data_IF_093684115422
#
_entry.id   IF_093684115422
#
_cell.length_a   1.000
_cell.length_b   1.000
_cell.length_c   1.000
_cell.angle_alpha   90.00
_cell.angle_beta   90.00
_cell.angle_gamma   90.00
#
_symmetry.space_group_name_H-M   'P 1'
#
loop_
_entity.id
_entity.type
_entity.pdbx_description
1 polymer ?
#
# COMPACT_ATOMS: atom_id res chain seq x y z
N UNK A 1 4.51 5.93 -44.19
CA UNK A 1 5.88 5.44 -43.49
C UNK A 1 6.82 5.85 -44.23
N UNK A 2 7.93 6.45 -44.09
CA UNK A 2 8.98 6.93 -45.17
C UNK A 2 10.17 5.72 -45.72
N UNK A 3 9.89 5.41 -46.45
CA UNK A 3 10.55 4.23 -47.07
C UNK A 3 12.73 4.75 -46.93
N UNK A 4 12.83 6.09 -47.31
CA UNK A 4 13.92 6.92 -46.53
C UNK A 4 14.49 6.39 -45.30
N UNK A 5 13.85 7.28 -44.35
CA UNK A 5 14.17 6.77 -42.81
C UNK A 5 14.61 5.10 -42.70
N UNK A 6 13.95 4.28 -43.16
CA UNK A 6 13.92 2.99 -42.66
C UNK A 6 15.54 2.30 -43.54
N UNK A 7 16.04 3.40 -45.09
CA UNK A 7 17.55 2.96 -45.65
C UNK A 7 18.22 3.77 -44.96
N UNK A 8 18.23 4.80 -44.31
CA UNK A 8 19.29 5.24 -43.69
C UNK A 8 19.47 4.52 -42.08
N UNK A 9 18.50 4.33 -41.69
CA UNK A 9 18.49 3.37 -40.34
C UNK A 9 19.14 2.09 -40.38
N UNK A 10 18.81 1.49 -41.62
CA UNK A 10 19.78 0.21 -42.11
C UNK A 10 21.11 0.41 -42.56
N UNK A 11 21.49 2.09 -43.19
CA UNK A 11 23.05 2.15 -43.34
C UNK A 11 23.80 2.45 -42.38
N UNK A 12 23.41 3.03 -41.21
CA UNK A 12 23.73 3.51 -40.48
C UNK A 12 23.69 2.56 -39.16
N UNK A 13 23.96 1.09 -39.33
CA UNK A 13 23.31 0.03 -38.64
C UNK A 13 24.36 -0.19 -37.02
N UNK A 14 25.14 0.27 -37.52
CA UNK A 14 26.26 0.27 -36.04
C UNK A 14 26.31 0.87 -34.99
N UNK A 15 26.06 2.35 -35.42
CA UNK A 15 25.71 3.63 -34.44
C UNK A 15 24.28 3.29 -33.84
N UNK A 16 23.29 3.34 -34.60
CA UNK A 16 21.94 2.57 -34.40
C UNK A 16 22.35 1.63 -33.74
N UNK A 17 22.71 0.30 -34.00
CA UNK A 17 22.43 -1.12 -32.67
C UNK A 17 23.39 -0.45 -31.36
N UNK A 18 23.34 0.29 -31.10
CA UNK A 18 24.45 1.18 -29.80
C UNK A 18 23.03 1.48 -29.19
N UNK A 19 22.32 2.63 -29.99
CA UNK A 19 21.10 3.36 -29.58
C UNK A 19 19.96 2.15 -29.46
N UNK A 20 19.85 1.05 -29.91
CA UNK A 20 19.14 0.23 -30.02
C UNK A 20 19.20 -0.20 -28.47
N UNK A 21 20.09 -0.70 -28.03
CA UNK A 21 20.54 -1.38 -27.43
C UNK A 21 20.43 -0.83 -25.77
N UNK A 22 20.90 0.52 -26.07
CA UNK A 22 20.60 1.13 -24.91
C UNK A 22 18.74 1.56 -24.48
N UNK A 23 18.26 2.17 -25.64
CA UNK A 23 17.10 1.94 -25.19
C UNK A 23 16.20 0.84 -25.15
N UNK A 24 17.08 -0.10 -25.54
CA UNK A 24 16.04 -1.52 -24.80
C UNK A 24 16.23 -1.64 -23.36
N UNK A 25 17.74 -1.33 -22.86
CA UNK A 25 17.68 -1.36 -21.26
C UNK A 25 17.47 -0.82 -20.61
N UNK A 26 17.48 0.50 -21.05
CA UNK A 26 16.64 2.19 -20.17
C UNK A 26 14.98 1.50 -20.22
N UNK A 27 14.48 0.95 -21.17
CA UNK A 27 12.73 0.47 -21.34
C UNK A 27 12.89 -0.36 -20.74
N UNK A 28 13.10 -1.79 -20.00
CA UNK A 28 13.09 -2.81 -19.11
C UNK A 28 13.42 -2.57 -17.84
N UNK A 29 14.67 -1.13 -17.50
CA UNK A 29 14.98 -0.71 -16.55
C UNK A 29 13.41 0.35 -15.85
N UNK A 30 13.63 1.30 -16.90
CA UNK A 30 12.09 2.00 -16.70
C UNK A 30 10.70 1.41 -16.45
N UNK A 31 10.77 0.31 -16.86
CA UNK A 31 9.37 -0.06 -16.67
C UNK A 31 9.15 -1.11 -15.01
N UNK A 32 10.62 -1.81 -15.19
CA UNK A 32 10.23 -2.48 -13.32
C UNK A 32 10.17 -1.42 -12.60
N UNK A 33 11.01 -0.24 -12.65
CA UNK A 33 10.44 0.99 -11.56
C UNK A 33 9.33 1.45 -11.57
N UNK A 34 8.94 1.89 -12.92
CA UNK A 34 7.16 2.41 -12.65
C UNK A 34 6.04 1.20 -12.31
N UNK A 35 6.58 -0.42 -12.74
CA UNK A 35 5.62 -0.99 -12.25
C UNK A 35 5.16 -1.49 -10.85
N UNK A 36 6.89 -1.26 -10.11
CA UNK A 36 7.24 -1.22 -8.68
C UNK A 36 6.50 0.08 -7.74
N UNK A 37 6.27 0.80 -8.79
CA UNK A 37 6.24 2.20 -7.81
C UNK A 37 4.59 2.39 -8.16
N UNK A 38 3.83 1.88 -9.26
CA UNK A 38 2.15 1.63 -9.52
C UNK A 38 2.27 0.99 -8.49
N UNK A 39 2.68 -0.33 -8.14
CA UNK A 39 1.87 -1.16 -7.40
C UNK A 39 2.38 -1.25 -5.92
N UNK A 40 3.53 -0.18 -5.78
CA UNK A 40 3.52 0.23 -4.11
C UNK A 40 2.60 1.62 -3.59
N UNK A 41 2.50 2.38 -4.10
CA UNK A 41 1.77 3.45 -4.67
C UNK A 41 0.19 2.51 -4.27
N UNK A 42 -0.29 1.67 -5.10
CA UNK A 42 -1.52 1.88 -5.23
C UNK A 42 -2.16 0.70 -3.98
N UNK A 43 -0.89 0.24 -3.55
CA UNK A 43 -1.55 -0.68 -2.42
C UNK A 43 -1.28 0.13 -1.33
N UNK A 44 -0.60 1.15 -1.32
CA UNK A 44 -0.54 2.17 -0.33
C UNK A 44 -2.10 3.35 -0.12
N UNK A 45 -2.65 3.74 -0.96
CA UNK A 45 -3.70 4.34 -1.31
C UNK A 45 -4.94 3.30 -1.25
N UNK A 46 -5.04 2.00 -1.15
CA UNK A 46 -6.61 1.08 -1.46
C UNK A 46 -6.75 1.21 0.14
N UNK A 47 -8.40 1.10 0.15
CA UNK A 47 -8.97 1.30 1.24
C UNK A 47 -8.81 0.35 2.60
N UNK A 48 -8.60 0.90 3.96
CA UNK A 48 -8.58 -0.07 4.34
C UNK A 48 -9.34 -1.45 4.92
N UNK A 49 -10.22 -0.69 5.14
CA UNK A 49 -11.35 -1.26 5.83
C UNK A 49 -12.21 -1.27 7.20
N UNK A 50 -10.94 -0.02 7.44
CA UNK A 50 -11.49 0.37 8.83
C UNK A 50 -10.78 1.72 9.18
N UNK A 51 -11.29 2.54 10.23
CA UNK A 51 -10.95 4.05 10.60
C UNK A 51 -10.27 3.99 11.76
N UNK A 52 -9.35 5.07 11.87
CA UNK A 52 -8.56 5.06 13.16
C UNK A 52 -8.57 6.80 13.54
N UNK A 53 -9.46 7.52 12.94
CA UNK A 53 -9.48 8.78 13.25
C UNK A 53 -10.14 8.60 14.22
N UNK A 54 -10.23 9.63 15.67
CA UNK A 54 -10.38 10.10 16.94
C UNK A 54 -10.57 8.63 17.66
N UNK A 55 -9.44 7.59 17.52
CA UNK A 55 -9.40 6.65 18.01
C UNK A 55 -8.27 6.46 19.06
N UNK A 56 -8.23 5.79 20.44
CA UNK A 56 -7.12 5.75 21.34
C UNK A 56 -7.01 4.50 22.00
N UNK A 57 -5.77 3.90 21.77
CA UNK A 57 -5.98 2.71 22.71
C UNK A 57 -5.23 3.14 24.25
N UNK A 58 -5.89 2.66 25.54
CA UNK A 58 -6.02 2.79 26.41
C UNK A 58 -4.78 1.73 27.77
N UNK A 59 -4.34 1.52 28.09
CA UNK A 59 -3.35 0.86 28.76
C UNK A 59 -3.70 1.34 30.43
N UNK A 60 -3.91 -0.19 30.80
CA UNK A 60 -3.80 0.20 33.09
C UNK A 60 -3.20 -0.87 32.89
N UNK A 61 -2.71 -0.50 34.26
CA UNK A 61 -0.70 -1.39 34.71
C UNK A 61 -2.02 -1.45 35.96
N UNK A 62 -0.91 -2.19 36.73
CA UNK A 62 -1.24 -2.56 38.73
C UNK A 62 -0.02 -1.78 39.25
N UNK A 63 -0.40 -1.47 40.74
CA UNK A 63 0.58 -1.13 41.35
C UNK A 63 1.34 -1.82 41.56
N UNK A 64 2.56 -1.69 42.01
CA UNK A 64 4.08 -3.08 42.82
C UNK A 64 3.69 -2.88 44.06
N UNK A 65 4.20 -3.46 44.47
CA UNK A 65 4.15 -3.84 45.87
C UNK A 65 5.20 -2.75 46.85
N UNK A 66 6.14 -2.23 45.62
CA UNK A 66 6.57 -0.68 46.37
C UNK A 66 6.28 0.46 46.21
N UNK A 67 4.54 0.12 45.74
CA UNK A 67 3.86 1.26 45.88
C UNK A 67 3.52 1.60 47.09
N UNK A 68 3.25 3.02 48.07
CA UNK A 68 2.59 3.33 49.21
C UNK A 68 1.02 3.22 48.96
N UNK A 69 0.61 3.39 47.78
CA UNK A 69 -1.00 2.23 47.97
C UNK A 69 -1.20 1.53 47.66
N UNK A 70 -0.44 0.36 47.19
CA UNK A 70 -0.44 -1.08 47.01
C UNK A 70 -1.65 -1.32 48.23
N UNK A 71 -2.49 -2.49 47.63
CA UNK A 71 -3.38 -3.41 48.33
C UNK A 71 -2.46 -4.69 48.19
N UNK A 72 -2.28 -5.36 49.46
CA UNK A 72 -1.76 -6.98 49.18
C UNK A 72 -2.71 -7.86 49.38
N UNK A 73 -2.82 -8.94 48.87
CA UNK A 73 -3.52 -9.88 48.97
C UNK A 73 -4.93 -9.48 47.82
N UNK A 74 -4.99 -8.98 47.28
CA UNK A 74 -6.16 -9.21 45.91
C UNK A 74 -6.06 -10.32 45.03
N UNK A 75 -7.35 -10.48 44.86
CA UNK A 75 -7.58 -11.82 43.83
C UNK A 75 -7.65 -11.30 42.58
N UNK A 76 -7.29 -11.93 41.61
CA UNK A 76 -7.23 -12.06 40.26
C UNK A 76 -8.61 -11.39 39.79
N UNK A 77 -9.60 -12.00 40.12
CA UNK A 77 -11.46 -11.75 40.09
C UNK A 77 -11.75 -10.02 40.44
N UNK A 78 -11.07 -9.75 41.71
CA UNK A 78 -11.40 -8.41 42.46
C UNK A 78 -10.43 -7.17 41.39
N UNK A 79 -9.35 -7.97 40.65
CA UNK A 79 -8.32 -6.51 39.66
C UNK A 79 -9.80 -6.84 38.52
N UNK A 80 -9.80 -7.76 38.27
CA UNK A 80 -10.57 -7.81 36.71
C UNK A 80 -12.25 -7.14 36.95
N UNK A 81 -12.76 -6.76 38.49
CA UNK A 81 -13.62 -6.19 38.59
C UNK A 81 -13.04 -4.69 38.56
N UNK A 82 -11.80 -4.20 39.01
CA UNK A 82 -11.33 -3.20 38.86
C UNK A 82 -11.55 -2.27 37.85
N UNK A 83 -10.91 -3.38 36.59
CA UNK A 83 -10.66 -2.73 34.94
C UNK A 83 -12.16 -2.80 34.82
N UNK A 84 -13.17 -3.15 35.02
CA UNK A 84 -14.53 -3.34 34.53
C UNK A 84 -15.01 -2.10 35.10
N UNK A 85 -14.93 -1.86 36.27
CA UNK A 85 -15.36 -0.48 36.78
C UNK A 85 -14.72 0.68 36.03
N UNK A 86 -13.83 0.56 35.60
CA UNK A 86 -12.17 1.75 34.75
C UNK A 86 -13.26 1.82 33.51
N UNK A 87 -13.49 0.54 32.80
CA UNK A 87 -13.79 0.57 31.31
C UNK A 87 -15.54 1.40 31.20
N UNK A 88 -16.49 1.15 32.33
CA UNK A 88 -17.75 1.90 32.63
C UNK A 88 -17.44 3.30 33.18
N UNK A 89 -16.50 4.03 33.58
CA UNK A 89 -15.74 5.48 34.07
C UNK A 89 -15.69 5.66 32.00
N UNK A 90 -14.43 4.86 31.34
CA UNK A 90 -14.66 5.42 29.71
C UNK A 90 -16.00 5.56 29.45
N UNK A 91 -16.53 4.69 29.16
CA UNK A 91 -17.97 4.25 28.92
C UNK A 91 -18.84 5.50 28.99
N UNK A 92 -18.90 5.73 30.72
CA UNK A 92 -19.76 7.40 30.89
C UNK A 92 -18.71 8.78 30.34
N UNK A 93 -17.80 8.54 30.13
CA UNK A 93 -16.76 10.10 30.11
C UNK A 93 -17.69 10.63 28.31
N UNK A 94 -17.66 12.06 28.89
CA UNK A 94 -18.63 13.05 27.59
C UNK A 94 -17.18 12.91 26.43
N UNK A 95 -17.94 12.93 25.11
CA UNK A 95 -17.04 13.12 24.05
C UNK A 95 -16.35 11.59 24.29
N UNK A 96 -16.75 10.55 24.37
CA UNK A 96 -16.61 9.05 24.35
C UNK A 96 -17.89 8.50 23.38
N UNK A 97 -17.56 8.07 22.20
CA UNK A 97 -18.94 7.19 21.36
C UNK A 97 -18.81 5.55 21.53
N UNK A 98 -17.66 5.24 21.71
CA UNK A 98 -17.58 3.80 22.32
C UNK A 98 -16.25 3.28 22.99
N UNK A 99 -16.32 2.20 23.36
CA UNK A 99 -15.10 1.45 24.10
C UNK A 99 -14.80 0.21 23.91
N UNK A 100 -14.00 -0.51 23.26
CA UNK A 100 -13.98 -1.97 23.32
C UNK A 100 -13.01 -2.50 23.99
N UNK A 101 -13.28 -4.39 24.28
CA UNK A 101 -12.06 -4.80 24.24
C UNK A 101 -11.45 -6.30 23.14
N UNK A 102 -10.51 -5.74 23.10
CA UNK A 102 -9.85 -7.16 22.26
C UNK A 102 -8.73 -7.41 22.92
N UNK A 103 -8.19 -8.82 21.77
CA UNK A 103 -7.55 -9.42 22.05
C UNK A 103 -5.94 -9.73 20.32
N UNK A 104 -4.90 -9.42 20.64
CA UNK A 104 -4.69 -9.30 19.27
C UNK A 104 -5.19 -8.49 17.88
N UNK A 105 -6.14 -7.64 18.07
CA UNK A 105 -7.14 -7.60 17.15
C UNK A 105 -6.91 -6.01 16.83
N UNK A 106 -6.67 -4.98 17.53
CA UNK A 106 -6.88 -3.29 16.88
C UNK A 106 -5.69 -3.73 15.75
N UNK A 107 -5.68 -2.50 14.96
CA UNK A 107 -5.28 -2.37 13.80
C UNK A 107 -3.95 -1.99 14.07
N UNK A 108 -2.95 -2.33 13.34
CA UNK A 108 -1.21 -1.94 13.13
C UNK A 108 -0.79 -2.43 15.01
N UNK A 109 -1.32 -3.78 15.12
CA UNK A 109 -0.58 -4.01 16.72
C UNK A 109 0.99 -4.85 16.29
N UNK A 110 0.99 -5.15 15.14
CA UNK A 110 2.10 -6.07 15.54
C UNK A 110 2.33 -7.09 15.84
N UNK A 111 0.97 -7.83 16.34
CA UNK A 111 0.94 -9.37 16.58
C UNK A 111 0.01 -9.60 16.06
N UNK A 112 0.18 -10.83 15.29
CA UNK A 112 -1.00 -11.89 14.62
C UNK A 112 -1.17 -13.21 15.31
N UNK A 113 -2.62 -13.09 15.57
CA UNK A 113 -2.94 -14.45 16.15
C UNK A 113 -3.87 -15.27 14.48
N UNK A 114 -3.15 -16.30 14.62
CA UNK A 114 -4.12 -16.77 13.33
C UNK A 114 -4.91 -17.85 13.32
N UNK A 115 -5.75 -18.13 12.41
CA UNK A 115 -6.79 -19.00 13.00
C UNK A 115 -7.12 -19.75 11.07
N UNK A 116 -7.50 -21.37 11.51
CA UNK A 116 -7.45 -21.93 10.28
C UNK A 116 -9.09 -21.79 9.98
N UNK A 117 -9.36 -21.40 8.57
CA UNK A 117 -10.94 -21.70 8.59
C UNK A 117 -11.13 -22.68 7.65
N UNK A 118 -12.51 -23.32 7.13
CA UNK A 118 -12.69 -24.62 6.33
C UNK A 118 -14.29 -24.61 6.03
N UNK A 119 -14.04 -24.56 4.94
CA UNK A 119 -15.35 -25.12 4.34
C UNK A 119 -15.55 -26.12 3.91
N UNK A 120 -16.76 -27.48 4.11
CA UNK A 120 -16.51 -28.43 3.48
C UNK A 120 -15.40 -29.49 3.14
N UNK A 121 -15.12 -29.41 2.16
CA UNK A 121 -13.77 -30.38 1.58
C UNK A 121 -12.67 -29.19 1.08
N UNK A 122 -12.91 -27.72 0.89
CA UNK A 122 -11.49 -26.98 0.89
C UNK A 122 -10.83 -27.31 1.47
N UNK A 123 -9.84 -26.50 0.81
CA UNK A 123 -8.43 -26.68 1.81
C UNK A 123 -8.56 -25.33 2.77
N UNK A 124 -8.14 -25.88 4.01
CA UNK A 124 -7.95 -24.68 5.15
C UNK A 124 -7.45 -23.56 4.68
N UNK A 125 -7.67 -21.95 5.22
CA UNK A 125 -7.02 -21.11 4.60
C UNK A 125 -6.66 -20.61 6.53
N UNK A 126 -5.49 -19.56 6.53
CA UNK A 126 -5.12 -20.08 7.57
C UNK A 126 -5.16 -17.68 7.48
N UNK A 127 -5.83 -16.94 8.56
CA UNK A 127 -6.63 -15.83 8.48
C UNK A 127 -6.22 -15.38 9.95
N UNK A 128 -6.04 -14.12 9.57
CA UNK A 128 -5.85 -13.31 10.78
C UNK A 128 -7.02 -13.13 11.96
N UNK A 129 -6.84 -14.41 13.13
CA UNK A 129 -7.83 -13.92 14.25
C UNK A 129 -8.04 -12.60 15.01
N UNK A 130 -9.22 -12.49 15.14
CA UNK A 130 -9.50 -11.12 16.18
C UNK A 130 -10.62 -11.48 17.00
N UNK A 131 -10.35 -11.10 18.28
CA UNK A 131 -11.14 -11.93 19.51
C UNK A 131 -11.53 -10.46 19.97
N UNK A 132 -12.76 -10.34 19.51
CA UNK A 132 -13.66 -8.48 20.15
C UNK A 132 -14.87 -8.37 20.44
N UNK A 133 -15.31 -7.48 21.44
CA UNK A 133 -16.25 -7.08 22.39
C UNK A 133 -16.89 -6.45 21.12
N UNK A 134 -18.18 -6.58 20.87
CA UNK A 134 -18.92 -6.28 19.94
C UNK A 134 -18.99 -4.02 19.11
N UNK A 135 -18.63 -3.46 20.29
CA UNK A 135 -18.62 -2.33 20.16
C UNK A 135 -16.98 -2.07 19.49
N UNK A 136 -16.36 -3.00 19.15
CA UNK A 136 -15.20 -3.29 18.22
C UNK A 136 -15.57 -2.38 16.69
N UNK A 137 -16.61 -2.64 16.49
CA UNK A 137 -16.96 -2.88 15.10
C UNK A 137 -16.81 -1.08 15.17
N UNK A 138 -18.10 -0.17 16.16
CA UNK A 138 -17.77 0.83 16.49
C UNK A 138 -16.25 1.51 16.54
N UNK A 139 -15.79 1.69 17.34
CA UNK A 139 -14.66 1.79 17.97
C UNK A 139 -13.76 2.31 16.49
N UNK A 140 -13.70 0.91 15.16
CA UNK A 140 -12.84 1.17 14.07
C UNK A 140 -13.67 1.43 12.78
N UNK A 141 -15.11 1.84 13.16
CA UNK A 141 -15.87 2.06 12.33
C UNK A 141 -16.07 0.57 11.30
N UNK A 142 -16.09 -0.50 11.36
CA UNK A 142 -15.49 -1.80 9.98
C UNK A 142 -17.52 -2.01 9.62
N UNK A 143 -17.48 -2.08 8.32
CA UNK A 143 -18.67 -2.79 7.52
C UNK A 143 -18.67 -3.83 7.16
N UNK A 144 -20.28 -4.40 7.00
CA UNK A 144 -20.47 -5.65 6.47
C UNK A 144 -20.15 -5.51 4.99
N UNK A 145 -19.62 -6.30 4.14
CA UNK A 145 -20.22 -7.01 2.70
C UNK A 145 -21.59 -6.64 1.94
N UNK A 146 -22.78 -6.31 3.26
CA UNK A 146 -23.56 -6.14 2.47
C UNK A 146 -24.27 -4.87 2.88
N UNK A 147 -23.15 -4.50 3.60
CA UNK A 147 -23.93 -2.60 3.66
C UNK A 147 -24.22 -2.65 5.00
N UNK A 148 -24.10 -3.66 6.15
CA UNK A 148 -24.27 -3.48 7.72
C UNK A 148 -23.09 -2.36 8.55
N UNK A 149 -24.20 -1.89 9.03
CA UNK A 149 -23.75 -1.07 10.36
C UNK A 149 -22.15 -1.56 11.02
N UNK A 150 -21.55 -0.65 11.77
CA UNK A 150 -21.13 -1.22 12.95
C UNK A 150 -21.95 -1.67 13.80
N UNK A 151 -23.12 -1.06 14.08
CA UNK A 151 -24.36 -1.16 15.59
C UNK A 151 -24.48 -2.26 15.32
N UNK A 152 -24.99 -2.92 13.62
CA UNK A 152 -25.75 -3.95 13.11
C UNK A 152 -24.63 -5.18 13.36
N UNK A 153 -23.49 -5.48 12.73
CA UNK A 153 -22.32 -5.80 13.21
C UNK A 153 -22.13 -6.70 14.64
N UNK A 154 -22.39 -5.60 15.83
CA UNK A 154 -21.75 -5.59 16.68
C UNK A 154 -23.04 -6.57 17.24
N UNK A 155 -24.83 -6.25 17.05
CA UNK A 155 -25.72 -7.01 17.37
C UNK A 155 -25.74 -8.09 16.88
N UNK A 156 -25.17 -8.67 15.47
CA UNK A 156 -24.95 -9.77 15.37
C UNK A 156 -23.39 -10.93 15.42
N UNK A 157 -22.66 -10.47 16.47
CA UNK A 157 -21.36 -10.78 16.83
C UNK A 157 -21.91 -11.96 18.25
N UNK A 158 -22.39 -12.92 18.18
CA UNK A 158 -22.34 -13.69 19.42
C UNK A 158 -21.77 -15.05 19.27
N UNK A 159 -21.81 -15.43 20.47
CA UNK A 159 -21.53 -16.99 21.26
C UNK A 159 -21.78 -18.10 20.09
N UNK A 160 -21.21 -19.01 19.62
CA UNK A 160 -21.30 -19.73 18.80
C UNK A 160 -21.46 -19.55 16.94
N UNK A 161 -20.97 -18.07 16.75
CA UNK A 161 -21.17 -17.64 15.47
C UNK A 161 -19.45 -16.67 15.20
N UNK A 162 -19.38 -16.55 13.93
CA UNK A 162 -18.01 -16.12 13.26
C UNK A 162 -18.38 -14.92 12.50
N UNK A 163 -17.56 -14.12 11.81
CA UNK A 163 -17.34 -12.98 10.76
C UNK A 163 -16.34 -13.16 10.52
N UNK A 164 -16.10 -13.07 8.71
CA UNK A 164 -14.87 -12.90 8.14
C UNK A 164 -15.26 -11.68 6.93
N UNK A 165 -14.05 -11.69 6.44
CA UNK A 165 -13.66 -10.80 5.56
C UNK A 165 -14.13 -11.14 4.15
N UNK A 166 -14.91 -10.91 3.85
CA UNK A 166 -15.34 -11.55 1.94
C UNK A 166 -14.83 -11.74 1.57
N UNK A 167 -13.22 -11.71 1.14
CA UNK A 167 -11.61 -12.21 0.39
C UNK A 167 -11.57 -13.44 0.80
N UNK A 168 -11.87 -13.95 1.82
CA UNK A 168 -11.32 -15.43 2.65
C UNK A 168 -11.11 -16.60 1.70
N UNK A 169 -12.21 -16.86 0.83
CA UNK A 169 -11.55 -18.03 -0.33
C UNK A 169 -11.40 -17.10 -2.14
N UNK A 170 -11.45 -16.08 -1.98
CA UNK A 170 -11.48 -15.37 -3.34
C UNK A 170 -10.34 -15.83 -4.12
N UNK A 171 -9.13 -15.66 -3.66
CA UNK A 171 -7.98 -16.50 -4.47
C UNK A 171 -7.76 -17.64 -4.96
N UNK A 172 -8.87 -18.18 -4.36
CA UNK A 172 -8.38 -19.84 -5.11
C UNK A 172 -9.85 -20.31 -5.99
N UNK A 173 -10.92 -19.84 -4.79
CA UNK A 173 -12.24 -20.32 -5.26
C UNK A 173 -13.04 -19.63 -5.87
N UNK A 174 -12.95 -18.64 -6.23
CA UNK A 174 -13.56 -16.98 -6.36
C UNK A 174 -15.00 -16.85 -5.85
N UNK A 175 -14.75 -17.64 -4.38
CA UNK A 175 -16.23 -17.12 -3.45
C UNK A 175 -16.12 -16.43 -2.61
N UNK A 176 -17.43 -15.45 -3.08
CA UNK A 176 -17.48 -13.87 -2.70
C UNK A 176 -17.91 -14.75 -1.02
N UNK A 177 -17.65 -14.64 -0.01
CA UNK A 177 -18.01 -15.31 1.22
C UNK A 177 -19.58 -14.64 1.92
N UNK A 178 -19.85 -13.16 1.48
CA UNK A 178 -21.53 -12.77 1.52
C UNK A 178 -22.38 -13.99 1.24
N UNK A 179 -22.36 -14.60 0.19
CA UNK A 179 -23.14 -15.86 -0.37
C UNK A 179 -23.21 -16.81 0.69
N UNK A 180 -22.53 -17.21 1.62
CA UNK A 180 -22.34 -18.08 2.63
C UNK A 180 -22.65 -18.02 3.63
N UNK A 181 -23.16 -16.73 4.42
CA UNK A 181 -23.54 -16.56 5.39
C UNK A 181 -24.98 -17.55 5.74
N UNK A 182 -24.84 -17.50 7.00
CA UNK A 182 -26.02 -18.74 8.05
C UNK A 182 -25.37 -20.05 7.82
N UNK A 183 -24.00 -20.40 6.77
CA UNK A 183 -23.71 -21.89 6.42
C UNK A 183 -22.34 -21.92 7.58
N UNK A 184 -22.73 -23.40 8.18
CA UNK A 184 -21.53 -23.71 9.17
C UNK A 184 -20.17 -23.57 8.70
N UNK A 185 -18.94 -23.31 8.83
CA UNK A 185 -17.52 -23.57 8.74
C UNK A 185 -17.20 -24.07 10.37
N UNK A 186 -15.74 -25.36 9.64
CA UNK A 186 -14.80 -25.71 10.69
C UNK A 186 -14.01 -24.53 11.03
N UNK A 187 -13.38 -24.26 11.98
CA UNK A 187 -12.90 -23.18 12.74
C UNK A 187 -11.50 -24.10 13.39
N UNK A 188 -10.23 -23.53 12.99
CA UNK A 188 -8.89 -24.90 13.36
C UNK A 188 -9.16 -26.03 13.12
N UNK A 189 -8.72 -26.96 14.05
CA UNK A 189 -8.85 -27.93 14.52
C UNK A 189 -10.18 -29.14 14.99
N UNK A 190 -10.80 -28.05 15.47
CA UNK A 190 -12.36 -28.72 16.39
C UNK A 190 -13.19 -29.23 14.19
N UNK A 191 -13.12 -30.21 14.37
CA UNK A 191 -13.85 -30.80 13.39
C UNK A 191 -15.37 -30.88 13.68
N UNK A 192 -15.78 -31.12 14.87
CA UNK A 192 -17.10 -31.49 15.43
C UNK A 192 -17.55 -30.76 15.78
N UNK A 193 -17.57 -28.90 15.50
CA UNK A 193 -18.46 -28.18 16.03
C UNK A 193 -18.34 -26.94 14.74
N UNK A 194 -19.81 -27.35 13.97
CA UNK A 194 -19.50 -26.34 12.86
C UNK A 194 -20.10 -24.75 13.57
N UNK A 195 -19.15 -23.98 13.08
CA UNK A 195 -19.29 -22.50 13.72
C UNK A 195 -20.09 -21.33 12.35
N UNK A 196 -21.17 -21.12 13.22
CA UNK A 196 -22.07 -20.21 12.20
C UNK A 196 -21.23 -19.09 11.49
N UNK A 197 -21.22 -18.64 10.28
CA UNK A 197 -21.06 -17.47 9.32
C UNK A 197 -22.03 -16.87 10.24
N UNK A 198 -21.76 -15.65 10.66
CA UNK A 198 -23.30 -14.60 11.04
C UNK A 198 -23.19 -13.34 10.16
N UNK A 199 -22.35 -12.84 9.56
CA UNK A 199 -22.19 -12.01 8.61
C UNK A 199 -20.67 -12.03 7.69
N UNK A 200 -20.61 -11.28 7.02
CA UNK A 200 -19.35 -11.09 5.97
C UNK A 200 -19.09 -9.53 6.01
N UNK A 201 -17.73 -9.41 5.75
CA UNK A 201 -17.24 -8.24 6.50
C UNK A 201 -16.47 -7.61 5.00
N UNK A 202 -16.28 -6.42 4.88
CA UNK A 202 -15.74 -5.98 4.00
C UNK A 202 -13.87 -6.28 3.62
N UNK A 203 -12.99 -6.01 3.25
CA UNK A 203 -11.69 -6.82 3.27
C UNK A 203 -10.90 -5.40 4.42
N UNK A 204 -10.39 -6.36 5.54
CA UNK A 204 -9.79 -5.33 6.64
C UNK A 204 -8.54 -5.88 6.47
N UNK A 205 -7.83 -4.76 5.77
CA UNK A 205 -6.20 -4.73 5.67
C UNK A 205 -5.29 -4.71 6.92
N UNK A 206 -3.91 -5.73 6.77
CA UNK A 206 -3.72 -5.39 8.01
C UNK A 206 -2.39 -4.56 8.09
N UNK A 207 -2.02 -3.59 7.10
CA UNK A 207 -1.77 -2.08 7.16
C UNK A 207 -1.11 -1.65 5.63
N UNK A 208 -0.97 -0.19 5.23
CA UNK A 208 -0.72 0.30 4.00
C UNK A 208 -0.09 -0.28 3.19
N UNK A 209 0.80 -1.12 3.92
CA UNK A 209 1.71 -1.94 2.61
C UNK A 209 1.28 -3.12 2.29
N UNK A 210 0.46 -3.81 2.97
CA UNK A 210 0.04 -5.31 2.54
C UNK A 210 -0.99 -5.71 1.49
N UNK A 211 -0.70 -6.08 0.80
CA UNK A 211 -2.39 -6.00 -0.37
C UNK A 211 -3.22 -6.83 -0.02
N UNK A 212 -5.13 -6.26 0.13
CA UNK A 212 -5.74 -6.85 0.23
C UNK A 212 -5.86 -8.41 0.40
N UNK A 213 -5.26 -8.78 -0.71
CA UNK A 213 -5.68 -10.67 -0.53
C UNK A 213 -4.85 -11.43 0.38
N UNK A 214 -3.47 -10.79 1.02
CA UNK A 214 -3.35 -11.56 2.53
C UNK A 214 -3.89 -10.73 3.72
N UNK A 215 -4.76 -9.72 3.66
CA UNK A 215 -5.34 -9.52 4.66
C UNK A 215 -6.84 -9.74 5.01
N UNK A 216 -6.60 -11.50 5.07
CA UNK A 216 -8.07 -11.65 5.36
C UNK A 216 -8.39 -11.95 7.12
N UNK A 217 -9.78 -12.04 7.58
CA UNK A 217 -9.80 -11.90 9.05
C UNK A 217 -10.73 -12.34 9.47
N UNK A 218 -10.90 -13.02 10.22
CA UNK A 218 -11.55 -13.87 11.14
C UNK A 218 -12.28 -13.59 12.33
N UNK A 219 -13.21 -12.57 12.69
CA UNK A 219 -13.55 -12.24 14.04
C UNK A 219 -14.39 -13.05 14.60
N UNK A 220 -14.14 -12.94 16.29
CA UNK A 220 -14.80 -14.09 17.03
C UNK A 220 -15.19 -13.26 18.19
N UNK A 221 -16.28 -13.51 19.23
CA UNK A 221 -16.63 -12.76 20.23
C UNK A 221 -16.01 -13.12 20.96
N UNK A 222 -15.17 -11.68 22.09
CA UNK A 222 -14.58 -11.76 23.28
C UNK A 222 -15.84 -11.63 24.26
N UNK A 223 -15.89 -12.28 25.36
CA UNK A 223 -16.87 -12.50 25.74
C UNK A 223 -16.19 -11.43 27.16
N UNK A 224 -16.86 -10.31 27.85
CA UNK A 224 -16.79 -10.00 29.34
C UNK A 224 -16.01 -10.43 30.19
N UNK A 225 -16.75 -11.36 30.32
CA UNK A 225 -16.34 -12.06 31.38
C UNK A 225 -15.00 -12.76 31.60
N UNK A 226 -14.07 -13.07 30.09
CA UNK A 226 -13.09 -13.41 29.70
C UNK A 226 -11.93 -12.55 30.22
N UNK A 227 -12.43 -11.18 30.93
CA UNK A 227 -11.45 -9.98 30.92
C UNK A 227 -10.17 -10.42 31.32
N UNK A 228 -9.00 -10.39 31.50
CA UNK A 228 -7.85 -11.10 31.15
C UNK A 228 -6.63 -9.98 31.19
N UNK A 229 -5.84 -9.56 32.19
CA UNK A 229 -4.81 -8.46 32.11
C UNK A 229 -4.19 -8.63 30.88
N UNK A 230 -3.76 -7.59 30.23
CA UNK A 230 -3.24 -7.86 28.77
C UNK A 230 -4.02 -8.00 27.33
N UNK A 231 -5.50 -7.40 27.76
CA UNK A 231 -6.64 -7.22 26.85
C UNK A 231 -6.64 -5.78 26.54
N UNK A 232 -6.22 -5.44 25.16
CA UNK A 232 -6.12 -4.40 24.43
C UNK A 232 -7.69 -3.59 24.58
N UNK A 233 -7.81 -2.23 24.73
CA UNK A 233 -8.90 -1.53 24.93
C UNK A 233 -8.67 0.09 24.39
N UNK A 234 -9.43 -0.12 23.18
CA UNK A 234 -9.40 0.56 22.54
C UNK A 234 -11.12 1.34 22.44
N UNK A 235 -10.82 3.01 22.38
CA UNK A 235 -11.89 3.99 22.29
C UNK A 235 -11.99 4.84 20.95
N UNK A 236 -13.02 5.36 20.98
CA UNK A 236 -13.48 6.55 19.55
C UNK A 236 -13.96 7.62 20.86
N UNK A 237 -13.87 8.51 20.57
CA UNK A 237 -14.16 9.74 20.84
C UNK A 237 -15.40 10.18 19.55
N UNK A 238 -16.04 11.03 19.70
CA UNK A 238 -17.03 11.81 19.33
C UNK A 238 -16.35 12.68 17.96
N UNK A 239 -17.05 12.76 16.49
CA UNK A 239 -16.58 13.75 15.79
C UNK A 239 -16.27 15.11 16.32
N UNK A 240 -16.64 15.71 17.08
CA UNK A 240 -16.77 17.12 17.39
C UNK A 240 -15.79 17.06 18.65
N UNK A 241 -14.94 15.92 19.50
CA UNK A 241 -14.50 16.50 20.62
C UNK A 241 -13.21 17.03 20.39
N UNK A 242 -13.12 17.75 21.04
CA UNK A 242 -11.96 18.85 20.61
C UNK A 242 -10.34 18.08 20.53
N UNK A 243 -9.16 19.24 20.33
CA UNK A 243 -8.03 18.19 20.39
C UNK A 243 -7.41 17.85 21.28
N UNK A 244 -6.39 16.82 21.68
CA UNK A 244 -5.67 16.86 23.38
C UNK A 244 -6.71 15.86 23.94
N UNK A 245 -7.53 15.36 23.52
CA UNK A 245 -8.31 14.42 24.32
C UNK A 245 -7.26 13.25 25.27
N UNK A 246 -6.48 12.87 24.48
CA UNK A 246 -5.21 12.12 25.46
C UNK A 246 -4.48 12.55 26.90
N UNK A 247 -4.75 13.90 26.78
CA UNK A 247 -3.76 14.96 27.56
C UNK A 247 -4.54 15.00 28.43
N UNK A 248 -6.06 15.40 28.17
CA UNK A 248 -6.79 15.34 29.48
C UNK A 248 -7.13 14.02 30.08
N UNK A 249 -7.37 13.12 29.81
CA UNK A 249 -7.79 11.55 30.00
C UNK A 249 -6.52 11.51 31.22
N UNK A 250 -5.56 11.63 30.64
CA UNK A 250 -3.96 11.45 31.40
C UNK A 250 -4.15 12.06 32.07
N UNK A 251 -4.62 13.49 32.03
CA UNK A 251 -4.62 14.60 33.59
C UNK A 251 -6.11 14.23 34.42
N UNK A 252 -6.54 13.30 34.20
CA UNK A 252 -7.90 13.37 34.98
C UNK A 252 -7.29 11.69 35.73
N UNK A 253 -6.45 10.91 34.93
CA UNK A 253 -6.16 9.94 35.31
C UNK A 253 -5.93 9.68 36.79
N UNK A 254 -5.09 10.31 37.68
CA UNK A 254 -5.12 9.80 39.10
C UNK A 254 -6.32 10.38 39.97
N UNK A 255 -6.92 10.99 39.46
CA UNK A 255 -8.17 10.74 40.49
C UNK A 255 -9.21 9.68 39.77
N UNK A 256 -9.87 9.47 38.79
CA UNK A 256 -10.81 9.63 38.12
C UNK A 256 -10.71 7.62 37.88
N UNK A 257 -8.94 7.51 37.46
CA UNK A 257 -9.26 6.21 36.60
C UNK A 257 -8.46 5.45 37.07
N UNK A 258 -8.40 5.16 38.70
CA UNK A 258 -7.84 4.44 39.56
C UNK A 258 -8.28 3.43 40.26
N UNK A 259 -9.09 2.11 40.27
CA UNK A 259 -9.58 1.36 40.97
C UNK A 259 -8.73 0.18 41.95
N UNK A 260 -9.31 -0.19 43.35
CA UNK A 260 -7.70 -0.77 43.80
C UNK A 260 -6.79 -0.71 43.90
N UNK A 261 -6.07 -1.93 43.18
CA UNK A 261 -4.67 -1.62 42.59
C UNK A 261 -4.09 -1.34 40.66
N UNK A 262 -5.12 -1.14 39.95
CA UNK A 262 -5.14 -0.50 38.78
C UNK A 262 -5.57 0.41 38.38
N UNK A 263 -4.46 1.29 37.68
CA UNK A 263 -4.55 2.39 37.30
C UNK A 263 -4.49 2.70 35.58
N UNK A 264 -5.26 3.89 34.89
CA UNK A 264 -4.67 4.44 33.68
C UNK A 264 -3.36 4.78 33.60
N UNK A 265 -2.45 3.69 33.13
CA UNK A 265 -0.86 4.39 32.69
C UNK A 265 -0.10 5.26 31.10
N UNK A 266 -1.45 5.08 30.21
CA UNK A 266 -0.83 5.52 29.34
C UNK A 266 -1.79 5.54 28.30
N UNK A 267 -2.30 6.60 27.30
CA UNK A 267 -3.12 6.79 26.33
C UNK A 267 -2.50 6.93 24.86
N UNK A 268 -2.77 6.58 24.00
CA UNK A 268 -2.13 6.68 23.01
C UNK A 268 -3.33 6.94 21.61
N UNK A 269 -2.91 7.66 20.37
CA UNK A 269 -4.01 7.89 19.46
C UNK A 269 -3.30 6.58 18.60
N UNK A 270 -4.26 6.55 17.91
CA UNK A 270 -3.93 5.54 16.38
C UNK A 270 -3.93 5.37 15.11
N UNK A 271 -3.49 7.10 15.14
CA UNK A 271 -2.73 7.52 14.33
C UNK A 271 -0.96 7.75 14.55
N UNK A 272 -0.51 8.00 15.99
CA UNK A 272 0.55 7.74 16.36
C UNK A 272 1.23 6.17 16.49
N UNK A 273 -0.07 4.99 17.00
CA UNK A 273 0.36 3.89 16.82
C UNK A 273 0.86 3.29 15.48
N UNK A 274 -0.15 3.90 14.37
CA UNK A 274 0.40 3.51 12.74
C UNK A 274 1.31 3.92 12.48
N UNK A 275 1.90 5.60 12.56
CA UNK A 275 3.22 5.94 12.19
C UNK A 275 3.83 5.35 13.39
N UNK A 276 4.04 4.79 13.58
CA UNK A 276 5.41 4.33 14.71
C UNK A 276 5.17 2.51 14.15
N UNK A 277 4.51 2.11 13.75
CA UNK A 277 4.77 0.81 13.14
C UNK A 277 4.73 0.82 11.93
N UNK A 278 4.26 1.60 10.98
CA UNK A 278 4.79 1.89 9.73
C UNK A 278 6.39 2.64 9.73
N UNK A 279 6.97 2.75 10.59
CA UNK A 279 7.96 3.71 10.46
C UNK A 279 9.20 2.87 9.02
N UNK A 280 9.47 2.13 9.15
CA UNK A 280 10.21 1.02 8.73
C UNK A 280 9.80 1.09 7.26
N UNK A 281 8.50 0.40 7.34
CA UNK A 281 8.00 0.86 5.44
C UNK A 281 7.90 1.84 5.18
N UNK A 282 7.76 2.83 5.92
CA UNK A 282 8.07 4.25 5.48
C UNK A 282 9.36 4.75 4.85
N UNK A 283 10.24 4.12 5.93
CA UNK A 283 11.57 4.36 5.70
C UNK A 283 12.33 3.90 4.22
N UNK A 284 11.95 2.25 4.20
CA UNK A 284 12.18 1.79 3.12
C UNK A 284 11.55 2.18 1.41
N UNK A 285 10.08 2.56 1.65
CA UNK A 285 9.90 3.51 0.66
C UNK A 285 10.21 4.64 0.23
N UNK A 286 10.61 5.52 1.03
CA UNK A 286 11.93 6.40 0.77
C UNK A 286 12.70 6.59 0.24
N UNK A 287 13.79 5.61 0.57
CA UNK A 287 14.51 5.01 0.21
C UNK A 287 14.37 4.47 -0.98
N UNK A 288 14.15 3.30 -1.84
CA UNK A 288 13.65 3.40 -3.15
C UNK A 288 12.97 4.36 -3.85
N UNK A 289 11.92 5.34 -3.44
CA UNK A 289 11.85 6.82 -4.22
C UNK A 289 13.27 7.43 -4.56
N UNK A 290 14.06 7.90 -3.27
CA UNK A 290 15.01 8.50 -3.80
C UNK A 290 15.90 7.60 -4.49
N UNK A 291 15.90 6.34 -4.32
CA UNK A 291 17.10 5.15 -5.08
C UNK A 291 16.76 5.51 -6.73
N UNK A 292 15.32 5.31 -6.95
CA UNK A 292 14.75 5.38 -8.48
C UNK A 292 14.55 6.23 -8.77
N UNK A 293 14.52 7.30 -7.98
CA UNK A 293 14.35 8.83 -8.42
C UNK A 293 16.24 9.46 -9.11
N UNK A 294 17.25 8.76 -8.72
CA UNK A 294 18.73 8.79 -8.76
C UNK A 294 18.81 7.84 -10.17
N UNK A 295 18.42 6.90 -10.22
CA UNK A 295 18.26 6.32 -11.71
C UNK A 295 17.75 6.50 -12.72
N UNK A 296 16.84 7.27 -12.38
CA UNK A 296 15.78 7.87 -13.44
C UNK A 296 16.86 9.53 -13.83
N UNK A 297 16.99 9.87 -13.00
CA UNK A 297 17.91 11.14 -13.59
C UNK A 297 19.27 10.35 -14.28
N UNK A 298 20.11 9.75 -13.62
CA UNK A 298 21.05 8.67 -14.60
C UNK A 298 20.71 8.54 -15.80
N UNK A 299 19.52 7.71 -15.82
CA UNK A 299 18.90 7.10 -17.50
C UNK A 299 18.93 8.73 -18.22
N UNK A 300 18.27 9.92 -17.75
CA UNK A 300 17.44 10.99 -18.10
C UNK A 300 19.31 11.12 -18.82
N UNK A 301 20.04 11.80 -17.85
CA UNK A 301 21.40 12.25 -18.57
C UNK A 301 22.22 11.59 -19.59
N UNK A 302 22.45 10.07 -19.36
CA UNK A 302 23.23 9.45 -20.45
C UNK A 302 22.31 9.47 -21.70
N UNK A 303 20.97 9.15 -21.90
CA UNK A 303 20.01 9.50 -23.01
C UNK A 303 20.51 10.82 -23.83
N UNK A 304 20.50 12.06 -22.60
CA UNK A 304 20.96 13.12 -23.35
C UNK A 304 22.26 13.46 -24.09
N UNK A 305 23.10 12.58 -23.13
CA UNK A 305 24.32 12.41 -23.68
C UNK A 305 24.45 12.09 -25.20
N UNK A 306 23.68 11.17 -25.07
CA UNK A 306 24.00 9.90 -26.28
C UNK A 306 23.45 10.97 -27.34
N UNK A 307 21.88 11.73 -27.47
CA UNK A 307 21.53 12.31 -28.32
C UNK A 307 22.22 13.82 -28.65
N UNK A 308 22.87 14.32 -27.89
CA UNK A 308 23.51 15.37 -27.81
C UNK A 308 25.12 15.33 -28.69
N UNK A 309 25.28 13.96 -28.54
CA UNK A 309 26.87 13.62 -29.30
C UNK A 309 26.29 13.27 -30.44
N UNK A 310 25.01 12.77 -30.84
CA UNK A 310 24.62 12.32 -32.33
C UNK A 310 24.14 13.46 -32.90
N UNK A 311 23.79 14.53 -32.15
CA UNK A 311 23.40 15.47 -32.87
C UNK A 311 24.02 16.54 -32.94
N UNK A 312 25.28 16.68 -32.34
CA UNK A 312 26.73 17.20 -32.77
C UNK A 312 27.54 16.42 -34.34
N UNK A 313 27.60 14.96 -33.99
CA UNK A 313 28.14 14.41 -35.19
C UNK A 313 27.42 15.19 -36.72
N UNK A 314 25.97 15.19 -36.66
CA UNK A 314 25.59 15.28 -37.44
C UNK A 314 24.81 16.93 -37.82
N UNK A 315 26.09 17.73 -37.27
CA UNK A 315 26.01 19.26 -37.34
C UNK A 315 25.83 19.80 -39.30
N UNK A 316 26.95 19.26 -39.69
CA UNK A 316 27.00 19.39 -41.10
C UNK A 316 25.75 18.91 -41.87
N UNK A 317 24.99 17.51 -41.39
CA UNK A 317 24.03 17.86 -42.70
C UNK A 317 22.89 18.24 -42.22
N UNK A 318 22.69 18.98 -40.87
CA UNK A 318 21.25 19.46 -40.74
C UNK A 318 21.57 21.03 -41.46
N UNK A 319 23.03 21.68 -41.52
CA UNK A 319 23.71 22.62 -42.25
C UNK A 319 23.42 22.41 -43.62
N UNK A 320 23.57 21.62 -43.89
CA UNK A 320 23.17 21.20 -45.58
C UNK A 320 21.75 21.13 -45.63
N UNK A 321 21.11 20.88 -44.99
CA UNK A 321 19.33 20.71 -45.48
C UNK A 321 19.05 22.25 -44.88
N UNK A 322 19.90 22.86 -44.31
CA UNK A 322 19.03 24.27 -44.12
C UNK A 322 19.48 25.49 -45.28
N UNK A 323 20.65 24.66 -45.16
CA UNK A 323 21.43 25.79 -46.55
C UNK A 323 20.68 25.25 -47.89
N UNK A 324 19.61 24.22 -48.54
CA UNK A 324 19.03 23.76 -49.19
C UNK A 324 17.58 24.00 -49.10
N UNK A 325 17.21 25.28 -48.34
CA UNK A 325 16.10 25.55 -47.83
C UNK A 325 14.84 24.99 -46.90
N UNK A 326 15.71 23.88 -45.99
CA UNK A 326 14.88 23.11 -45.02
C UNK A 326 14.77 24.56 -43.56
N UNK A 327 13.69 24.02 -43.34
CA UNK A 327 13.14 25.32 -41.96
C UNK A 327 13.84 24.18 -40.83
N UNK A 328 14.23 25.18 -39.66
CA UNK A 328 14.55 24.82 -38.54
C UNK A 328 13.48 23.57 -37.97
N UNK A 329 12.03 24.24 -38.12
CA UNK A 329 10.91 23.29 -37.45
C UNK A 329 11.21 22.01 -38.04
N UNK A 330 11.56 21.32 -39.43
CA UNK A 330 11.51 20.62 -40.48
C UNK A 330 12.66 19.23 -39.77
N UNK A 331 14.01 20.45 -39.42
CA UNK A 331 15.18 19.91 -39.43
C UNK A 331 14.98 19.00 -37.75
N UNK A 332 14.35 19.49 -36.95
CA UNK A 332 13.96 19.01 -35.37
C UNK A 332 13.02 18.07 -35.88
N UNK A 333 12.08 18.10 -36.05
CA UNK A 333 10.83 17.28 -36.48
C UNK A 333 11.59 15.82 -37.15
N UNK A 334 12.38 16.10 -38.21
CA UNK A 334 13.49 14.90 -38.59
C UNK A 334 13.96 14.32 -37.68
N UNK A 335 14.70 15.02 -36.93
CA UNK A 335 15.42 14.20 -35.53
C UNK A 335 14.66 13.25 -34.84
N UNK A 336 13.48 13.69 -34.30
CA UNK A 336 12.62 14.14 -32.97
C UNK A 336 11.67 12.48 -33.87
N UNK A 337 11.50 12.60 -35.22
CA UNK A 337 11.05 11.37 -35.55
C UNK A 337 12.07 9.99 -35.82
N UNK A 338 13.01 10.32 -35.79
CA UNK A 338 14.51 8.57 -35.84
C UNK A 338 14.23 8.58 -34.79
N UNK A 339 14.24 9.24 -33.57
CA UNK A 339 14.37 8.71 -31.91
C UNK A 339 13.14 8.07 -32.04
N UNK A 340 11.82 8.65 -32.16
CA UNK A 340 10.61 7.96 -32.02
C UNK A 340 10.72 6.65 -32.92
N UNK A 341 11.16 6.71 -34.25
CA UNK A 341 11.30 5.27 -34.88
C UNK A 341 11.73 4.32 -34.16
N UNK A 342 12.95 4.83 -33.36
CA UNK A 342 13.90 4.03 -32.77
C UNK A 342 13.08 3.11 -31.70
N UNK A 343 12.74 4.13 -30.85
CA UNK A 343 11.78 3.67 -29.25
C UNK A 343 10.81 2.50 -30.29
N UNK A 344 9.92 2.87 -31.23
CA UNK A 344 8.66 1.87 -31.85
C UNK A 344 9.76 0.52 -32.57
N UNK A 345 11.22 0.99 -32.31
CA UNK A 345 11.81 -0.56 -33.05
C UNK A 345 11.96 -1.57 -31.93
N UNK A 346 12.34 -0.76 -30.64
CA UNK A 346 12.73 -1.32 -29.44
C UNK A 346 11.08 -1.85 -28.86
N UNK A 347 10.09 -1.13 -28.92
CA UNK A 347 9.01 -1.80 -27.75
C UNK A 347 8.81 -2.76 -28.04
N UNK A 348 8.48 -3.52 -29.09
CA UNK A 348 8.28 -4.79 -29.62
C UNK A 348 8.67 -6.25 -28.97
N UNK A 349 10.18 -5.60 -28.59
CA UNK A 349 11.30 -6.42 -27.59
C UNK A 349 11.28 -6.70 -25.99
N UNK A 350 11.20 -5.20 -26.01
CA UNK A 350 10.86 -4.79 -24.58
C UNK A 350 9.66 -5.38 -23.91
N UNK A 351 8.36 -5.03 -24.55
CA UNK A 351 7.23 -5.76 -23.96
C UNK A 351 7.14 -7.08 -23.75
N UNK A 352 8.09 -8.29 -25.00
CA UNK A 352 7.97 -9.36 -24.69
C UNK A 352 8.74 -10.03 -23.53
N UNK A 353 9.84 -8.96 -23.59
CA UNK A 353 10.81 -9.44 -21.73
C UNK A 353 10.02 -9.01 -20.56
N UNK A 354 9.44 -7.42 -20.69
CA UNK A 354 8.35 -7.19 -19.72
C UNK A 354 7.61 -7.61 -18.95
N UNK A 355 6.84 -8.88 -19.99
CA UNK A 355 5.60 -9.43 -19.71
C UNK A 355 6.78 -10.50 -19.24
N UNK A 356 7.31 -11.21 -19.70
CA UNK A 356 8.31 -12.33 -19.33
C UNK A 356 8.69 -12.10 -17.57
N UNK A 357 9.53 -10.86 -17.24
CA UNK A 357 9.47 -10.60 -16.31
C UNK A 357 8.33 -10.40 -15.10
N UNK A 358 7.36 -9.63 -15.33
CA UNK A 358 6.09 -9.21 -14.87
C UNK A 358 5.27 -11.24 -14.13
N UNK A 359 5.15 -12.20 -15.64
CA UNK A 359 4.62 -13.35 -15.08
C UNK A 359 5.72 -14.09 -14.36
N UNK A 360 7.22 -13.63 -14.36
CA UNK A 360 8.23 -14.26 -13.24
C UNK A 360 8.27 -14.45 -11.66
N UNK A 361 7.11 -13.40 -11.35
CA UNK A 361 6.92 -12.98 -10.10
C UNK A 361 8.32 -11.99 -8.96
N UNK A 362 9.53 -12.12 -9.86
CA UNK A 362 10.40 -11.45 -9.72
C UNK A 362 10.07 -10.29 -8.46
N UNK A 363 8.72 -9.57 -8.53
CA UNK A 363 8.21 -8.49 -7.62
C UNK A 363 7.88 -9.37 -6.58
N UNK A 364 8.05 -9.05 -5.28
CA UNK A 364 7.99 -9.82 -3.98
C UNK A 364 6.07 -9.81 -4.29
N UNK A 365 5.57 -10.55 -4.44
CA UNK A 365 4.34 -11.33 -4.34
C UNK A 365 3.86 -11.18 -3.03
N UNK A 366 4.35 -11.38 -1.68
CA UNK A 366 3.57 -11.08 -0.39
C UNK A 366 2.96 -9.58 -0.61
N UNK A 367 3.59 -8.86 -0.95
CA UNK A 367 3.64 -6.87 -0.51
C UNK A 367 2.87 -6.26 -1.54
N UNK A 368 2.36 -7.15 -2.61
CA UNK A 368 1.64 -6.36 -4.19
C UNK A 368 0.73 -7.31 -4.67
N UNK A 369 -0.17 -6.63 -4.89
CA UNK A 369 -1.50 -7.78 -6.11
C UNK A 369 -0.67 -8.32 -7.12
N UNK A 370 -1.29 -9.66 -7.34
CA UNK A 370 -1.20 -10.08 -8.75
C UNK A 370 -1.26 -9.68 -10.14
N UNK A 371 0.03 -10.37 -10.69
CA UNK A 371 0.00 -9.98 -12.23
C UNK A 371 -1.67 -9.63 -13.02
N UNK A 372 -1.63 -8.55 -13.44
CA UNK A 372 -2.81 -8.20 -14.21
C UNK A 372 -2.53 -7.23 -15.10
N UNK A 373 -3.47 -7.88 -16.76
CA UNK A 373 -3.31 -7.15 -17.48
C UNK A 373 -3.12 -5.96 -17.64
N UNK A 374 -4.58 -4.91 -16.73
CA UNK A 374 -4.43 -3.69 -16.96
C UNK A 374 -3.18 -2.97 -16.28
N UNK A 375 -3.00 -3.50 -15.25
CA UNK A 375 -2.10 -2.58 -15.06
C UNK A 375 -0.49 -2.85 -15.88
N UNK A 376 -0.29 -4.21 -16.16
CA UNK A 376 0.85 -4.19 -17.20
C UNK A 376 0.53 -2.98 -18.39
N UNK A 377 0.05 -3.15 -18.96
CA UNK A 377 -0.56 -2.26 -20.21
C UNK A 377 -0.54 -0.80 -19.76
N UNK A 378 -0.92 -0.18 -18.10
CA UNK A 378 -0.88 0.59 -17.89
C UNK A 378 0.80 1.42 -17.67
N UNK A 379 0.95 0.83 -16.75
CA UNK A 379 2.85 0.82 -16.41
C UNK A 379 3.69 1.32 -18.17
N UNK A 380 3.40 0.16 -18.99
CA UNK A 380 3.68 -0.06 -20.46
C UNK A 380 3.55 1.48 -20.81
N UNK A 381 2.23 2.24 -21.30
CA UNK A 381 1.81 3.26 -21.49
C UNK A 381 2.91 4.29 -21.01
N UNK A 382 3.08 4.15 -19.78
CA UNK A 382 3.68 5.24 -18.50
C UNK A 382 4.85 5.07 -18.81
N UNK A 383 5.75 4.38 -19.32
CA UNK A 383 6.86 4.25 -19.67
C UNK A 383 7.07 4.49 -20.82
N UNK A 384 6.58 4.21 -21.76
CA UNK A 384 6.27 4.12 -22.95
C UNK A 384 6.64 5.70 -23.14
N UNK A 385 5.74 6.48 -22.63
CA UNK A 385 5.59 7.71 -22.56
C UNK A 385 6.52 8.83 -21.87
N UNK A 386 7.29 8.20 -20.74
CA UNK A 386 8.13 8.86 -20.35
C UNK A 386 9.78 8.84 -21.12
N UNK A 387 9.73 7.66 -22.17
CA UNK A 387 10.54 7.43 -22.65
C UNK A 387 10.82 8.59 -23.87
N UNK A 388 9.44 8.55 -24.39
CA UNK A 388 9.40 9.66 -25.59
C UNK A 388 9.16 11.33 -25.06
N UNK A 389 9.44 11.10 -23.61
CA UNK A 389 9.39 12.83 -23.20
C UNK A 389 10.92 13.22 -23.09
N UNK A 390 11.51 11.41 -22.92
CA UNK A 390 13.09 11.61 -22.47
C UNK A 390 13.77 11.87 -24.13
N UNK A 391 13.73 11.16 -24.65
CA UNK A 391 13.99 11.69 -26.76
C UNK A 391 13.60 12.86 -26.48
N UNK A 392 12.42 13.47 -26.27
CA UNK A 392 11.98 14.91 -27.03
C UNK A 392 13.12 15.72 -26.44
N UNK A 393 13.34 15.39 -24.72
CA UNK A 393 14.57 16.80 -23.88
C UNK A 393 15.65 16.34 -24.38
N UNK A 394 15.91 15.14 -25.02
CA UNK A 394 17.36 14.97 -24.75
C UNK A 394 17.78 15.32 -26.64
N UNK A 395 16.90 15.73 -27.82
CA UNK A 395 16.75 16.16 -28.80
C UNK A 395 16.54 17.68 -28.60
N UNK A 396 15.96 18.38 -27.98
CA UNK A 396 15.51 19.56 -27.87
C UNK A 396 16.77 20.56 -27.83
N UNK A 397 17.29 20.43 -26.51
CA UNK A 397 18.68 20.74 -25.98
C UNK A 397 19.45 21.27 -27.10
N UNK A 398 20.14 20.03 -27.47
CA UNK A 398 21.18 20.43 -28.70
C UNK A 398 20.81 20.74 -29.84
N UNK A 399 19.44 20.17 -30.04
CA UNK A 399 19.16 20.52 -31.95
C UNK A 399 19.08 22.40 -32.03
N UNK A 400 18.27 22.94 -30.85
CA UNK A 400 18.08 24.28 -31.08
C UNK A 400 19.45 24.78 -30.83
N UNK A 401 20.73 24.79 -29.96
CA UNK A 401 21.88 24.91 -29.83
C UNK A 401 22.19 25.13 -31.44
N UNK A 402 22.58 23.90 -31.75
CA UNK A 402 23.49 23.39 -33.29
C UNK A 402 22.31 24.48 -34.37
N UNK A 403 21.10 24.62 -34.43
CA UNK A 403 20.32 25.44 -35.27
C UNK A 403 20.44 26.91 -35.30
N UNK A 404 21.29 27.01 -34.26
CA UNK A 404 21.79 28.68 -34.37
C UNK A 404 22.90 29.27 -34.92
N UNK A 405 23.64 28.10 -35.41
CA UNK A 405 25.25 28.46 -36.13
C UNK A 405 24.54 28.35 -37.44
N UNK A 406 25.32 29.71 -38.01
CA UNK A 406 25.26 30.40 -39.64
C UNK A 406 25.65 28.36 -40.19
N UNK A 407 24.56 28.68 -41.33
CA UNK A 407 25.11 27.24 -42.33
C UNK A 407 26.78 27.56 -42.86
N UNK A 408 26.84 28.43 -43.02
CA UNK A 408 28.26 28.94 -43.50
C UNK A 408 29.43 28.93 -42.64
N UNK A 409 29.32 28.75 -41.12
CA UNK A 409 30.24 28.77 -40.54
C UNK A 409 30.35 26.84 -39.90
N UNK A 410 28.77 26.18 -40.30
CA UNK A 410 29.02 25.09 -39.78
C UNK A 410 29.97 23.94 -40.73
N UNK A 411 29.73 24.61 -42.42
CA UNK A 411 30.15 23.86 -43.33
C UNK A 411 31.91 24.16 -43.61
N UNK A 412 32.31 25.27 -43.00
CA UNK A 412 33.64 25.74 -43.16
C UNK A 412 34.36 24.77 -41.87
N UNK A 413 33.91 24.38 -40.69
CA UNK A 413 34.74 23.24 -39.59
C UNK A 413 34.84 22.28 -40.33
N UNK A 414 34.13 22.01 -41.42
CA UNK A 414 34.91 20.43 -42.05
C UNK A 414 35.74 20.99 -42.74
#
# INVERSE_FOLDING_TARGET
MNKKLLKQIVNERRSNAWLFVELLLVSIVLWYVVDYMFVTLYTYFEPRGFDIENTYRVEFNYLTEKSPDYIAGRTEEENNADIRELLDRLRRRPGVEAVSMSQNSFPNNGSNSGMEVRLDTMERKYNIRRWVTPDFFRVFRYRGANGETPEQLGALLKEGTFMASRNLFESRYHIDLKDYIGKEFCLDQDTARGTKLSAALEVIRYDDFSAACYSRSVVILLREDQLAYGNEICLRTSDGEPAGFAERLMKDAPSQYRVGNVFLSKVNSFQNIRRTFQLDDMNTLRNYLVGMSFLLLNIFLGLLGTFWFRTQQRKGEMALMMAVGGSKKSVFFRLLSEGWFMLLLVTPLALGIDCYIAKSELTPSWQFSTFTVGRFVLCECVTLLLMALMILAGIWFPARQSMKIQPAEALREE
#
